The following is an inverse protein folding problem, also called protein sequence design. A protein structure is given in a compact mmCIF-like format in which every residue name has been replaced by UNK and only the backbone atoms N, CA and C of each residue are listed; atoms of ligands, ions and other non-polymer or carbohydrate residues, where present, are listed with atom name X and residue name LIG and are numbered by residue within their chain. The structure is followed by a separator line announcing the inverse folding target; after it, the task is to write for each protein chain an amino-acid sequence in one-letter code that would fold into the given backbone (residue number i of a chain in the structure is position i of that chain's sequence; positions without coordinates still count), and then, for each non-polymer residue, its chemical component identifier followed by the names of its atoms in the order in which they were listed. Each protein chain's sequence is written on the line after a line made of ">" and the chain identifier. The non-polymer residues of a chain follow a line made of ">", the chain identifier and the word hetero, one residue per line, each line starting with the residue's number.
data_IF_323120899017
#
_entry.id   IF_323120899017
#
_cell.length_a   1.000
_cell.length_b   1.000
_cell.length_c   1.000
_cell.angle_alpha   90.00
_cell.angle_beta   90.00
_cell.angle_gamma   90.00
#
_symmetry.space_group_name_H-M   'P 1'
#
loop_
_entity.id
_entity.type
_entity.pdbx_description
1 polymer ?
#
# COMPACT_ATOMS: atom_id res chain seq x y z
N UNK A 1 9.69 5.88 6.36
CA UNK A 1 10.37 4.40 6.74
C UNK A 1 11.50 4.51 6.51
N UNK A 2 12.43 3.68 7.51
CA UNK A 2 12.15 2.85 8.71
C UNK A 2 11.79 4.38 9.65
N UNK A 3 11.44 3.75 11.08
CA UNK A 3 11.52 4.88 11.86
C UNK A 3 13.03 4.68 12.59
N UNK A 4 13.21 5.87 12.77
CA UNK A 4 14.92 6.44 13.93
C UNK A 4 14.90 5.25 14.78
N UNK A 5 16.15 5.12 15.12
CA UNK A 5 16.36 3.74 16.28
C UNK A 5 16.41 4.91 17.68
N UNK A 6 16.20 5.85 17.64
CA UNK A 6 16.36 6.99 18.84
C UNK A 6 14.81 7.65 19.18
N UNK A 7 13.58 7.11 18.30
CA UNK A 7 12.66 7.66 17.98
C UNK A 7 11.88 7.46 19.71
N UNK A 8 10.83 8.29 20.37
CA UNK A 8 10.89 8.20 21.63
C UNK A 8 9.56 7.10 21.72
N UNK A 9 8.90 6.74 20.96
CA UNK A 9 7.83 5.61 21.02
C UNK A 9 8.59 4.07 20.99
N UNK A 10 9.69 3.96 20.39
CA UNK A 10 10.27 2.75 20.46
C UNK A 10 10.55 2.31 22.69
N UNK A 11 10.68 3.22 23.09
CA UNK A 11 10.64 3.18 24.34
C UNK A 11 9.23 3.52 25.35
N UNK A 12 8.37 3.52 24.78
CA UNK A 12 7.29 3.70 25.36
C UNK A 12 6.57 2.45 26.09
N UNK A 13 6.78 2.56 27.31
CA UNK A 13 5.53 1.52 27.82
C UNK A 13 4.47 0.91 27.60
N UNK A 14 3.60 0.19 26.84
CA UNK A 14 2.28 -0.32 26.22
C UNK A 14 2.30 0.16 24.81
N UNK A 15 3.45 0.59 24.29
CA UNK A 15 2.80 0.99 22.74
C UNK A 15 3.76 -0.04 21.62
N UNK A 16 3.26 -0.61 21.10
CA UNK A 16 3.48 -2.04 20.63
C UNK A 16 2.98 -1.32 18.68
N UNK A 17 4.95 -1.62 18.10
CA UNK A 17 4.61 -0.91 16.59
C UNK A 17 4.71 -2.33 15.70
N UNK A 18 4.37 -2.06 14.65
CA UNK A 18 4.83 -3.07 13.71
C UNK A 18 5.58 -2.06 12.08
N UNK A 19 6.46 -2.80 11.77
CA UNK A 19 7.13 -2.07 10.62
C UNK A 19 6.29 -2.08 9.26
N UNK A 20 5.54 -1.41 8.97
CA UNK A 20 4.46 -0.93 8.18
C UNK A 20 4.55 -2.63 7.65
N UNK A 21 4.17 -3.62 8.06
CA UNK A 21 4.18 -4.90 7.83
C UNK A 21 2.10 -5.52 8.20
N UNK A 22 1.68 -4.23 8.31
CA UNK A 22 -0.24 -4.10 8.35
C UNK A 22 -0.55 -4.88 6.80
N UNK A 23 -0.39 -4.42 5.80
CA UNK A 23 -0.90 -4.91 4.58
C UNK A 23 0.12 -5.94 3.98
N UNK A 24 0.87 -6.48 4.84
CA UNK A 24 2.19 -7.90 3.83
C UNK A 24 1.04 -9.15 4.03
N UNK A 25 0.46 -9.26 3.91
CA UNK A 25 -0.28 -10.58 3.83
C UNK A 25 -0.57 -11.11 2.20
N UNK A 26 -0.41 -12.38 1.86
CA UNK A 26 -0.25 -12.88 0.58
C UNK A 26 -1.47 -12.68 -0.33
N UNK A 27 -2.56 -12.36 0.41
CA UNK A 27 -4.13 -12.05 0.41
C UNK A 27 -4.28 -10.38 -0.42
N UNK A 28 -3.84 -9.43 0.36
CA UNK A 28 -3.93 -8.50 -0.18
C UNK A 28 -2.64 -7.84 -1.35
N UNK A 29 -1.95 -8.20 -1.08
CA UNK A 29 -1.16 -8.49 -2.46
C UNK A 29 -1.80 -9.42 -3.31
N UNK A 30 -2.20 -10.08 -3.70
CA UNK A 30 -2.77 -10.79 -4.34
C UNK A 30 -4.00 -10.20 -5.42
N UNK A 31 -4.76 -9.12 -4.51
CA UNK A 31 -5.78 -8.29 -4.69
C UNK A 31 -5.64 -7.28 -5.05
N UNK A 32 -4.57 -6.46 -4.65
CA UNK A 32 -4.04 -5.50 -5.09
C UNK A 32 -3.59 -5.89 -6.80
N UNK A 33 -2.70 -6.62 -6.58
CA UNK A 33 -2.20 -6.69 -8.08
C UNK A 33 -3.09 -7.05 -8.89
N UNK A 34 -4.07 -7.72 -8.66
CA UNK A 34 -5.23 -8.24 -9.81
C UNK A 34 -5.82 -6.69 -10.28
N UNK A 35 -5.84 -5.88 -9.36
CA UNK A 35 -6.60 -4.28 -8.90
C UNK A 35 -5.92 -3.75 -10.43
N UNK A 36 -4.60 -3.62 -9.64
CA UNK A 36 -3.57 -2.68 -10.64
C UNK A 36 -3.15 -3.27 -12.18
N UNK A 37 -3.61 -4.68 -12.43
CA UNK A 37 -2.85 -5.26 -13.51
C UNK A 37 -4.48 -4.70 -14.27
N UNK A 38 -5.77 -4.74 -13.83
CA UNK A 38 -7.02 -4.48 -14.36
C UNK A 38 -7.21 -2.87 -14.87
N UNK A 39 -6.45 -1.56 -13.92
CA UNK A 39 -6.62 -0.37 -14.12
C UNK A 39 -5.80 -0.29 -15.06
N UNK A 40 -4.31 -0.82 -14.99
CA UNK A 40 -3.47 -0.57 -16.36
C UNK A 40 -3.94 -1.24 -17.57
N UNK A 41 -4.51 -1.90 -17.30
CA UNK A 41 -5.72 -2.37 -18.87
C UNK A 41 -6.28 -1.60 -19.70
N UNK A 42 -7.18 -1.33 -18.31
CA UNK A 42 -8.34 0.07 -18.65
C UNK A 42 -7.69 1.40 -19.37
N UNK A 43 -6.46 1.83 -18.74
CA UNK A 43 -5.64 3.38 -19.28
C UNK A 43 -5.16 2.70 -20.73
N UNK A 44 -4.66 1.56 -20.87
CA UNK A 44 -4.25 0.94 -22.19
C UNK A 44 -5.39 1.29 -23.43
N UNK A 45 -6.54 0.78 -22.69
CA UNK A 45 -8.16 0.85 -23.47
C UNK A 45 -8.59 1.95 -23.54
N UNK A 46 -7.89 3.02 -23.57
CA UNK A 46 -8.29 4.59 -23.08
C UNK A 46 -9.43 4.56 -22.35
N UNK A 47 -9.77 3.95 -21.50
CA UNK A 47 -10.73 4.00 -20.34
C UNK A 47 -10.49 4.52 -18.90
N UNK A 48 -11.19 4.99 -17.92
CA UNK A 48 -10.88 5.33 -16.12
C UNK A 48 -11.44 4.20 -15.97
N UNK A 49 -9.84 3.41 -15.04
CA UNK A 49 -9.75 2.66 -14.11
C UNK A 49 -11.01 2.57 -12.96
N UNK A 50 -11.63 1.45 -12.73
CA UNK A 50 -12.79 1.27 -11.54
C UNK A 50 -12.65 2.10 -10.40
N UNK A 51 -11.51 2.26 -9.42
CA UNK A 51 -10.97 2.75 -8.81
C UNK A 51 -10.74 4.35 -9.15
N UNK A 52 -11.09 4.77 -10.37
CA UNK A 52 -11.15 5.93 -10.15
C UNK A 52 -9.59 6.81 -10.30
N UNK A 53 -8.91 5.77 -9.80
CA UNK A 53 -7.33 6.88 -9.88
C UNK A 53 -6.53 6.37 -11.09
N UNK A 54 -6.48 7.74 -11.87
CA UNK A 54 -5.61 8.11 -12.70
C UNK A 54 -4.93 8.52 -12.66
N UNK A 55 -3.09 8.17 -12.24
CA UNK A 55 -2.17 8.29 -12.22
C UNK A 55 -1.52 9.74 -12.83
N UNK A 56 -1.87 11.07 -12.70
CA UNK A 56 -1.45 12.24 -13.15
C UNK A 56 -0.23 11.82 -13.15
N UNK A 57 0.46 12.27 -14.81
CA UNK A 57 2.22 12.33 -14.02
C UNK A 57 1.89 13.89 -13.92
#
# INVERSE_FOLDING_TARGET
>A
EPLPADHPLLGCPGFIGTPHIGGATREAQDRVGLQIAAAVLAVLDGRVPEDGVVGVA
#
